data_IF_701902919720
#
_entry.id   IF_701902919720
#
_cell.length_a   1.000
_cell.length_b   1.000
_cell.length_c   1.000
_cell.angle_alpha   90.00
_cell.angle_beta   90.00
_cell.angle_gamma   90.00
#
_symmetry.space_group_name_H-M   'P 1'
#
loop_
_entity.id
_entity.type
_entity.pdbx_description
1 polymer ?
#
# COMPACT_ATOMS: atom_id res chain seq x y z
N UNK A 1 12.05 -20.74 3.12
CA UNK A 1 12.19 -20.54 4.85
C UNK A 1 10.52 -19.68 5.32
N UNK A 2 10.02 -20.35 6.13
CA UNK A 2 8.85 -19.46 6.42
C UNK A 2 9.10 -18.51 7.40
N UNK A 3 8.85 -17.13 7.62
CA UNK A 3 9.41 -16.09 8.40
C UNK A 3 8.36 -15.22 9.12
N UNK A 4 8.06 -15.08 10.22
CA UNK A 4 7.11 -14.21 10.93
C UNK A 4 8.04 -13.12 11.50
N UNK A 5 6.99 -12.02 10.39
CA UNK A 5 7.46 -9.98 10.30
C UNK A 5 6.29 -9.53 11.24
N UNK A 6 7.05 -9.04 12.44
CA UNK A 6 6.14 -8.09 13.31
C UNK A 6 6.63 -6.73 13.05
N UNK A 7 6.13 -5.71 12.93
CA UNK A 7 6.60 -4.61 12.63
C UNK A 7 5.59 -3.45 13.36
N UNK A 8 6.40 -2.74 14.52
CA UNK A 8 6.12 -1.46 15.92
C UNK A 8 5.13 -0.90 14.79
N UNK A 9 4.19 0.08 15.33
CA UNK A 9 3.32 0.97 15.07
C UNK A 9 3.78 2.34 14.62
N UNK A 10 4.11 2.69 13.02
CA UNK A 10 4.43 3.96 13.30
C UNK A 10 3.69 4.91 11.96
N UNK A 11 4.49 6.47 12.44
CA UNK A 11 3.90 7.44 11.31
C UNK A 11 4.23 7.20 9.26
N UNK A 12 3.12 7.02 8.47
CA UNK A 12 3.18 6.87 7.14
C UNK A 12 2.44 7.91 6.46
N UNK A 13 2.76 8.14 5.27
CA UNK A 13 2.16 8.38 4.21
C UNK A 13 0.38 8.20 4.03
N UNK A 14 -0.53 8.03 4.43
CA UNK A 14 -1.64 7.41 3.60
C UNK A 14 -1.97 7.73 2.17
N UNK A 15 -1.71 6.04 1.49
CA UNK A 15 -1.88 6.21 0.61
C UNK A 15 -3.25 6.23 -0.17
N UNK A 16 -4.22 6.32 -0.25
CA UNK A 16 -5.44 6.92 -0.43
C UNK A 16 -5.84 7.79 -0.87
N UNK A 17 -4.85 9.03 -0.21
CA UNK A 17 -5.06 10.63 -0.94
C UNK A 17 -3.34 10.76 -0.72
N UNK A 18 -2.36 10.09 -0.99
CA UNK A 18 -0.92 10.14 -1.35
C UNK A 18 -0.48 11.64 -0.24
N UNK A 19 -0.97 11.71 0.84
CA UNK A 19 -0.48 12.76 1.89
C UNK A 19 -1.31 14.04 1.66
N UNK A 20 -2.28 14.09 0.98
CA UNK A 20 -2.81 15.57 0.71
C UNK A 20 -3.73 15.76 1.46
N UNK A 21 -4.66 14.36 2.46
CA UNK A 21 -5.81 14.58 3.15
C UNK A 21 -7.27 14.44 2.41
N UNK A 22 -6.82 14.68 1.64
CA UNK A 22 -8.41 14.92 0.77
C UNK A 22 -8.45 14.05 -0.84
N UNK A 23 -9.30 13.70 -1.22
CA UNK A 23 -9.92 12.73 -2.30
C UNK A 23 -10.76 13.04 -3.52
N UNK A 24 -10.66 13.81 -4.56
CA UNK A 24 -11.19 14.15 -5.13
C UNK A 24 -12.68 12.84 -5.87
N UNK A 25 -13.54 13.35 -6.12
CA UNK A 25 -14.47 12.31 -6.24
C UNK A 25 -15.38 12.97 -7.45
N UNK A 26 -16.30 12.40 -8.40
CA UNK A 26 -17.13 12.98 -9.23
C UNK A 26 -16.47 12.71 -10.64
N UNK A 27 -17.65 12.54 -11.63
CA UNK A 27 -16.80 12.50 -12.94
C UNK A 27 -17.81 14.11 -13.86
N UNK A 28 -18.69 14.52 -13.63
CA UNK A 28 -18.75 15.69 -13.71
C UNK A 28 -18.57 16.99 -13.12
N UNK A 29 -19.08 16.39 -11.74
CA UNK A 29 -18.71 17.74 -11.07
C UNK A 29 -17.68 17.42 -10.19
N UNK A 30 -16.23 17.54 -10.00
CA UNK A 30 -15.30 17.48 -9.00
C UNK A 30 -15.68 18.16 -8.15
N UNK A 31 -16.07 16.98 -7.04
CA UNK A 31 -15.95 17.02 -5.02
C UNK A 31 -14.84 16.96 -4.59
N UNK A 32 -14.92 17.86 -4.04
CA UNK A 32 -12.73 17.45 -2.82
C UNK A 32 -13.95 17.00 -1.65
N UNK A 33 -13.44 15.54 -1.14
CA UNK A 33 -13.91 15.32 0.19
C UNK A 33 -13.00 15.44 0.77
N UNK A 34 -12.85 15.31 2.15
CA UNK A 34 -12.07 14.83 3.71
C UNK A 34 -11.52 13.14 3.45
N UNK A 35 -10.01 12.97 2.89
CA UNK A 35 -9.81 11.09 2.89
C UNK A 35 -10.28 10.89 4.24
N UNK A 36 -11.22 9.90 4.10
CA UNK A 36 -11.59 9.18 5.42
C UNK A 36 -10.67 7.98 5.79
N UNK A 37 -9.42 7.73 5.54
CA UNK A 37 -8.35 7.03 5.91
C UNK A 37 -7.52 7.47 6.93
N UNK A 38 -7.13 8.96 6.45
CA UNK A 38 -6.59 9.70 7.07
C UNK A 38 -7.20 10.98 8.09
N UNK A 39 -8.18 11.16 7.58
CA UNK A 39 -9.28 12.07 8.26
C UNK A 39 -8.89 13.54 8.50
N UNK A 40 -8.01 13.56 7.16
CA UNK A 40 -7.85 14.64 6.73
C UNK A 40 -6.47 15.24 7.05
N UNK A 41 -5.54 14.58 7.82
CA UNK A 41 -3.82 14.41 8.36
C UNK A 41 -2.95 14.84 7.29
N UNK A 42 -3.89 13.56 6.20
CA UNK A 42 -2.59 12.75 5.04
C UNK A 42 -1.73 11.66 5.62
N UNK A 43 -1.71 11.34 6.88
CA UNK A 43 -0.73 10.66 7.54
C UNK A 43 -1.45 9.45 8.28
N UNK A 44 -0.82 8.55 8.50
CA UNK A 44 -1.38 7.22 8.93
C UNK A 44 -0.76 6.36 10.04
N UNK A 45 -1.60 6.00 11.31
CA UNK A 45 -0.13 5.02 11.88
C UNK A 45 -0.81 3.49 11.63
N UNK A 46 0.46 2.79 11.07
CA UNK A 46 0.83 1.93 10.05
C UNK A 46 1.55 0.30 11.18
N UNK A 47 0.82 -0.41 11.52
CA UNK A 47 2.11 -1.83 12.11
C UNK A 47 1.60 -2.89 11.43
N UNK A 48 2.34 -3.93 11.52
CA UNK A 48 2.39 -5.31 10.63
C UNK A 48 2.25 -6.43 10.97
N UNK A 49 1.91 -7.62 10.95
CA UNK A 49 2.05 -8.92 11.41
C UNK A 49 2.01 -9.64 10.12
N UNK A 50 2.62 -10.04 9.37
CA UNK A 50 2.77 -11.21 8.57
C UNK A 50 3.29 -12.00 8.71
N UNK A 51 3.10 -13.25 7.81
CA UNK A 51 4.18 -14.85 7.60
C UNK A 51 4.50 -14.27 6.53
N UNK A 52 5.71 -14.68 6.17
CA UNK A 52 6.92 -14.44 4.95
C UNK A 52 6.92 -16.03 4.44
N UNK A 53 6.40 -16.63 3.73
CA UNK A 53 6.95 -17.96 3.02
C UNK A 53 8.05 -17.51 1.39
N UNK A 54 9.18 -17.57 1.83
CA UNK A 54 10.83 -17.10 1.05
C UNK A 54 10.80 -18.52 0.36
N UNK A 55 10.90 -18.51 -1.08
CA UNK A 55 11.65 -19.25 -1.95
C UNK A 55 12.49 -19.36 -2.60
N UNK A 56 13.42 -20.13 -3.23
CA UNK A 56 14.04 -19.40 -4.36
C UNK A 56 13.48 -19.08 -5.67
N UNK A 57 14.00 -18.02 -6.50
CA UNK A 57 13.11 -17.69 -7.61
C UNK A 57 14.15 -17.99 -8.47
N UNK A 58 13.17 -19.23 -9.42
CA UNK A 58 13.69 -20.27 -11.06
C UNK A 58 13.15 -19.53 -11.94
N UNK A 59 13.56 -18.77 -12.73
CA UNK A 59 13.17 -17.83 -13.74
C UNK A 59 13.09 -19.21 -14.71
N UNK A 60 11.58 -19.42 -15.70
CA UNK A 60 11.33 -20.10 -16.63
C UNK A 60 12.50 -19.47 -18.05
N UNK A 61 13.45 -20.70 -18.15
CA UNK A 61 14.68 -20.51 -19.19
C UNK A 61 13.71 -20.13 -20.74
N UNK A 62 14.16 -19.02 -21.03
CA UNK A 62 13.73 -18.52 -22.18
C UNK A 62 13.75 -19.65 -23.33
N UNK A 63 12.41 -19.44 -23.63
CA UNK A 63 12.04 -20.60 -25.02
C UNK A 63 12.25 -19.81 -26.28
N UNK A 64 13.63 -20.06 -26.47
CA UNK A 64 13.93 -19.90 -27.62
C UNK A 64 12.92 -20.51 -28.71
N UNK A 65 11.98 -19.83 -29.52
CA UNK A 65 11.18 -20.44 -30.72
C UNK A 65 12.88 -21.52 -31.84
N UNK A 66 12.54 -22.58 -31.74
CA UNK A 66 12.96 -22.60 -33.01
C UNK A 66 12.79 -22.25 -34.40
#
# INVERSE_FOLDING_TARGET
MKQEVKKEPKVALCRKCHGTGKIVSGRFIRKTETCPQCEGSGRVTVSCEMTLDIRPYKPKGEQVMD
#
